data_IF_918306155133
#
_entry.id   IF_918306155133
#
_cell.length_a   1.000
_cell.length_b   1.000
_cell.length_c   1.000
_cell.angle_alpha   90.00
_cell.angle_beta   90.00
_cell.angle_gamma   90.00
#
_symmetry.space_group_name_H-M   'P 1'
#
loop_
_entity.id
_entity.type
_entity.pdbx_description
1 polymer ?
#
# COMPACT_ATOMS: atom_id res chain seq x y z
N UNK A 1 72.06 -39.03 60.70
CA UNK A 1 70.90 -38.66 61.39
C UNK A 1 70.44 -37.70 61.15
N UNK A 2 69.92 -37.43 60.03
CA UNK A 2 68.67 -36.13 59.49
C UNK A 2 67.85 -36.53 58.82
N UNK A 3 66.77 -36.08 59.17
CA UNK A 3 65.70 -36.60 58.91
C UNK A 3 64.86 -35.32 57.57
N UNK A 4 64.61 -35.76 56.61
CA UNK A 4 64.34 -34.90 55.84
C UNK A 4 62.81 -35.21 55.57
N UNK A 5 62.04 -33.45 55.73
CA UNK A 5 60.61 -33.68 56.27
C UNK A 5 60.40 -33.39 54.49
N UNK A 6 59.82 -34.20 53.72
CA UNK A 6 59.10 -33.96 52.51
C UNK A 6 57.63 -33.13 52.61
N UNK A 7 57.29 -31.88 52.33
CA UNK A 7 56.36 -30.69 52.62
C UNK A 7 55.72 -30.78 51.34
N UNK A 8 54.36 -31.88 50.89
CA UNK A 8 53.71 -31.64 50.44
C UNK A 8 52.68 -30.89 50.06
N UNK A 9 53.55 -29.68 49.32
CA UNK A 9 52.08 -28.66 48.46
C UNK A 9 51.79 -28.96 47.81
N UNK A 10 50.03 -28.57 48.75
CA UNK A 10 48.91 -29.21 47.57
C UNK A 10 48.43 -27.80 47.14
N UNK A 11 49.03 -27.60 46.08
CA UNK A 11 48.30 -26.33 45.08
C UNK A 11 47.18 -26.39 44.75
N UNK A 12 45.85 -26.32 45.70
CA UNK A 12 44.51 -25.97 45.14
C UNK A 12 44.27 -25.27 43.79
N UNK A 13 44.22 -25.44 42.97
CA UNK A 13 43.84 -25.13 41.85
C UNK A 13 42.40 -25.23 41.74
N UNK A 14 42.24 -23.29 42.07
CA UNK A 14 40.50 -22.95 41.78
C UNK A 14 40.23 -22.43 40.58
N UNK A 15 39.50 -23.55 39.70
CA UNK A 15 39.50 -23.43 38.73
C UNK A 15 37.99 -22.64 38.76
N UNK A 16 38.38 -21.24 38.48
CA UNK A 16 37.76 -20.33 38.13
C UNK A 16 36.69 -20.49 36.74
N UNK A 17 35.79 -21.15 36.91
CA UNK A 17 34.59 -21.34 35.98
C UNK A 17 34.12 -20.11 36.08
N UNK A 18 34.61 -19.44 35.16
CA UNK A 18 33.59 -17.96 34.73
C UNK A 18 32.81 -18.85 34.09
N UNK A 19 31.33 -19.09 34.85
CA UNK A 19 30.07 -18.81 33.79
C UNK A 19 30.02 -17.79 32.50
N UNK A 20 30.45 -18.25 31.63
CA UNK A 20 29.65 -17.43 30.07
C UNK A 20 28.48 -17.16 30.62
N UNK A 21 27.60 -17.08 31.43
CA UNK A 21 26.05 -16.66 31.29
C UNK A 21 25.80 -16.02 30.09
N UNK A 22 25.86 -16.72 29.12
CA UNK A 22 24.86 -15.95 28.03
C UNK A 22 23.87 -15.63 28.36
N UNK A 23 23.50 -14.17 28.81
CA UNK A 23 22.35 -13.71 29.19
C UNK A 23 21.68 -13.85 27.98
N UNK A 24 20.87 -14.40 27.69
CA UNK A 24 20.38 -14.19 26.83
C UNK A 24 19.24 -13.21 27.02
N UNK A 25 19.46 -11.81 26.37
CA UNK A 25 19.20 -10.62 25.92
C UNK A 25 17.33 -11.26 25.58
N UNK A 26 16.35 -11.52 26.38
CA UNK A 26 14.97 -11.59 26.26
C UNK A 26 14.93 -10.11 25.10
N UNK A 27 14.92 -10.54 24.17
CA UNK A 27 14.68 -9.65 22.67
C UNK A 27 13.48 -8.77 23.14
N UNK A 28 13.97 -7.56 24.02
CA UNK A 28 13.07 -6.21 24.36
C UNK A 28 11.50 -6.42 23.04
N UNK A 29 10.53 -6.89 23.43
CA UNK A 29 9.76 -6.99 22.12
C UNK A 29 9.73 -5.38 21.78
N UNK A 30 9.37 -5.68 20.06
CA UNK A 30 9.18 -4.46 19.36
C UNK A 30 7.92 -3.45 19.48
N UNK A 31 8.37 -2.34 19.96
CA UNK A 31 7.07 -1.53 20.12
C UNK A 31 6.75 -0.78 19.21
N UNK A 32 5.75 -0.71 18.59
CA UNK A 32 5.10 0.28 17.08
C UNK A 32 4.14 1.23 17.40
N UNK A 33 4.32 2.50 17.30
CA UNK A 33 3.41 3.19 17.02
C UNK A 33 2.48 3.59 15.80
N UNK A 34 1.68 3.30 15.07
CA UNK A 34 1.25 3.53 13.93
C UNK A 34 -0.17 5.19 14.06
N UNK A 35 0.35 5.86 12.99
CA UNK A 35 -0.30 7.06 13.14
C UNK A 35 -1.10 7.13 11.18
N UNK A 36 -2.47 7.15 11.51
CA UNK A 36 -3.24 7.17 10.01
C UNK A 36 -4.06 8.75 9.83
N UNK A 37 -4.07 8.97 8.61
CA UNK A 37 -5.33 9.86 8.40
C UNK A 37 -6.42 9.35 9.00
N UNK A 38 -7.26 8.43 8.53
CA UNK A 38 -8.94 8.00 8.70
C UNK A 38 -8.93 6.71 9.57
N UNK A 39 -9.30 6.64 10.03
CA UNK A 39 -9.78 4.85 10.66
C UNK A 39 -11.52 4.57 10.44
N UNK A 40 -12.09 5.92 9.93
CA UNK A 40 -13.44 5.63 9.58
C UNK A 40 -13.51 5.03 8.21
N UNK A 41 -11.88 5.23 7.40
CA UNK A 41 -11.98 4.31 5.96
C UNK A 41 -11.96 2.74 6.49
N UNK A 42 -12.75 2.24 5.95
CA UNK A 42 -12.59 0.66 6.14
C UNK A 42 -11.50 -0.30 5.81
N UNK A 43 -10.69 0.67 4.88
CA UNK A 43 -9.74 -0.04 3.95
C UNK A 43 -8.21 0.19 5.42
N UNK A 44 -8.23 1.01 5.77
CA UNK A 44 -7.04 1.72 6.31
C UNK A 44 -7.74 0.92 8.23
N UNK A 45 -8.78 1.02 8.77
CA UNK A 45 -8.97 -0.13 9.86
C UNK A 45 -8.67 -1.52 9.63
N UNK A 46 -9.26 -1.91 8.42
CA UNK A 46 -8.28 -3.30 8.12
C UNK A 46 -6.91 -3.39 8.21
N UNK A 47 -6.07 -2.77 7.38
CA UNK A 47 -5.04 -2.84 7.27
C UNK A 47 -4.23 -2.89 8.82
N UNK A 48 -4.77 -1.25 9.91
CA UNK A 48 -4.24 -1.63 11.35
C UNK A 48 -4.11 -2.65 11.66
N UNK A 49 -5.82 -3.05 11.92
CA UNK A 49 -5.91 -4.11 12.51
C UNK A 49 -5.41 -5.72 12.08
N UNK A 50 -4.68 -5.72 10.60
CA UNK A 50 -4.01 -6.76 10.24
C UNK A 50 -2.39 -6.86 10.94
N UNK A 51 -2.47 -5.58 10.79
CA UNK A 51 -0.43 -5.77 11.05
C UNK A 51 -0.51 -5.23 12.50
N UNK A 52 -1.36 -5.20 13.24
CA UNK A 52 -1.46 -4.91 14.69
C UNK A 52 -1.57 -6.75 15.27
N UNK A 53 -2.25 -7.69 14.41
CA UNK A 53 -2.43 -9.40 14.65
C UNK A 53 -1.22 -9.45 13.95
N UNK A 54 -0.22 -9.24 13.23
CA UNK A 54 0.55 -9.62 12.60
C UNK A 54 1.99 -9.94 13.65
N UNK A 55 1.84 -8.38 14.23
CA UNK A 55 3.18 -8.13 15.48
C UNK A 55 3.16 -8.10 16.29
N UNK A 56 1.59 -8.75 16.50
CA UNK A 56 1.34 -9.28 18.40
C UNK A 56 1.91 -10.86 17.66
N UNK A 57 1.58 -11.88 16.97
CA UNK A 57 1.94 -12.91 16.43
C UNK A 57 3.51 -13.00 16.44
N UNK A 58 4.30 -12.10 16.38
CA UNK A 58 5.55 -11.99 16.41
C UNK A 58 6.27 -11.88 17.58
N UNK A 59 5.57 -11.08 19.01
CA UNK A 59 5.43 -10.95 20.09
C UNK A 59 6.04 -9.47 20.36
N UNK A 60 5.83 -8.35 19.28
CA UNK A 60 6.13 -7.13 19.11
C UNK A 60 4.35 -6.77 19.72
N UNK A 61 4.56 -5.47 19.87
CA UNK A 61 3.18 -4.45 20.17
C UNK A 61 2.87 -3.24 19.25
N UNK A 62 2.03 -3.04 18.78
CA UNK A 62 1.76 -2.00 17.94
C UNK A 62 -0.05 -1.14 18.89
N UNK A 63 0.52 0.58 19.23
CA UNK A 63 -0.40 0.73 19.48
C UNK A 63 -0.74 1.73 18.07
N UNK A 64 -2.14 2.26 17.24
CA UNK A 64 -2.05 2.55 15.95
C UNK A 64 -3.23 3.59 16.69
N UNK A 65 -3.54 5.23 15.87
CA UNK A 65 -4.28 6.09 15.91
C UNK A 65 -4.46 6.37 14.60
N UNK A 66 -6.02 7.21 15.12
CA UNK A 66 -6.65 8.28 13.55
C UNK A 66 -6.20 9.93 13.91
N UNK A 67 -5.41 10.71 13.41
CA UNK A 67 -5.47 11.73 13.33
C UNK A 67 -6.56 12.81 12.39
N UNK A 68 -7.31 11.99 12.55
CA UNK A 68 -8.75 12.13 11.56
C UNK A 68 -8.22 13.96 10.58
N UNK A 69 -7.32 13.25 9.77
CA UNK A 69 -6.21 14.78 8.70
C UNK A 69 -6.11 16.04 9.03
N UNK A 70 -5.45 15.74 10.58
CA UNK A 70 -5.40 16.88 11.09
C UNK A 70 -3.64 16.35 10.91
N UNK A 71 -3.08 17.51 10.80
CA UNK A 71 -1.47 17.41 11.41
C UNK A 71 -0.78 17.74 12.71
N UNK A 72 -1.54 18.99 13.34
CA UNK A 72 -1.51 19.26 14.52
C UNK A 72 -1.62 18.16 15.59
N UNK A 73 -2.74 17.21 15.05
CA UNK A 73 -3.07 16.15 16.35
C UNK A 73 -2.03 15.29 15.94
N UNK A 74 -1.81 14.80 14.47
CA UNK A 74 -0.25 13.93 14.21
C UNK A 74 0.87 14.26 14.83
N UNK A 75 0.89 15.60 14.75
CA UNK A 75 2.43 15.82 15.65
C UNK A 75 2.48 15.21 16.84
N UNK A 76 1.28 15.61 17.77
CA UNK A 76 1.10 15.38 18.98
C UNK A 76 1.32 13.69 19.28
N UNK A 77 0.25 13.08 18.32
CA UNK A 77 0.54 12.04 18.45
C UNK A 77 2.12 11.05 18.10
N UNK A 78 2.77 11.72 17.57
CA UNK A 78 3.83 10.69 17.20
C UNK A 78 5.05 11.38 18.59
N UNK A 79 4.85 13.21 19.14
CA UNK A 79 5.73 13.06 20.08
C UNK A 79 4.85 12.28 21.38
N UNK A 80 3.87 11.49 21.68
CA UNK A 80 2.72 10.48 22.57
C UNK A 80 3.72 9.29 22.37
N UNK A 81 4.18 8.66 21.04
CA UNK A 81 4.39 7.60 20.62
C UNK A 81 5.90 7.84 21.29
N UNK A 82 6.92 8.70 20.95
CA UNK A 82 8.49 8.86 21.18
C UNK A 82 8.14 8.90 22.84
N UNK A 83 7.73 9.88 23.98
CA UNK A 83 7.50 9.23 24.91
C UNK A 83 7.09 8.27 25.73
N UNK A 84 6.04 7.52 24.80
CA UNK A 84 6.15 5.94 25.46
C UNK A 84 7.33 4.97 25.05
N UNK A 85 7.99 5.24 24.17
CA UNK A 85 8.99 4.75 23.90
C UNK A 85 9.33 3.77 22.79
N UNK A 86 8.24 3.63 21.58
CA UNK A 86 8.37 3.01 20.79
C UNK A 86 9.74 3.11 20.13
N UNK A 87 10.18 1.58 19.43
CA UNK A 87 11.03 1.67 18.91
C UNK A 87 10.54 1.98 17.13
N UNK A 88 9.41 1.91 16.56
CA UNK A 88 9.13 2.36 15.10
C UNK A 88 8.00 3.54 15.36
N UNK A 89 7.68 4.09 14.56
CA UNK A 89 6.70 4.92 13.90
C UNK A 89 6.52 4.61 12.32
N UNK A 90 5.23 4.23 12.59
CA UNK A 90 4.91 4.02 10.73
C UNK A 90 3.46 5.61 10.92
N UNK A 91 3.98 5.97 9.67
CA UNK A 91 3.21 7.28 9.56
C UNK A 91 2.82 7.37 8.05
N UNK A 92 1.39 7.58 8.09
CA UNK A 92 0.70 7.63 6.68
C UNK A 92 0.17 9.50 6.78
N UNK A 93 1.04 10.26 6.36
CA UNK A 93 0.89 12.00 7.06
C UNK A 93 -0.35 12.19 6.66
N UNK A 94 -1.00 12.96 7.57
CA UNK A 94 -1.84 13.95 7.07
C UNK A 94 -1.36 15.27 5.88
N UNK A 95 -0.49 15.70 6.20
CA UNK A 95 0.58 16.61 5.82
C UNK A 95 2.07 16.26 5.79
N UNK A 96 2.41 16.09 4.23
CA UNK A 96 4.21 15.72 4.52
C UNK A 96 4.94 16.97 4.94
N UNK A 97 4.92 17.71 4.74
CA UNK A 97 5.63 18.98 4.77
C UNK A 97 5.31 19.26 6.65
N UNK A 98 3.99 19.48 6.85
CA UNK A 98 3.73 19.57 7.99
C UNK A 98 4.35 18.78 9.48
N UNK A 99 4.82 17.35 9.02
CA UNK A 99 5.20 16.49 9.87
C UNK A 99 6.43 16.09 10.31
N UNK A 100 7.37 16.57 9.28
CA UNK A 100 8.55 16.60 8.72
C UNK A 100 9.47 16.80 10.50
N UNK A 101 9.12 17.88 10.85
CA UNK A 101 10.17 18.76 12.10
C UNK A 101 9.62 17.22 13.47
N UNK A 102 8.68 16.87 13.48
CA UNK A 102 8.34 16.06 14.60
C UNK A 102 9.21 14.51 14.43
N UNK A 103 9.40 14.23 13.35
CA UNK A 103 10.11 12.88 12.33
C UNK A 103 11.24 12.94 12.71
N UNK A 104 11.92 14.30 12.28
CA UNK A 104 13.09 14.51 12.61
C UNK A 104 13.32 14.60 14.04
N UNK A 105 12.84 14.99 14.82
CA UNK A 105 13.00 15.04 16.35
C UNK A 105 12.84 13.44 16.93
N UNK A 106 11.72 12.83 17.12
CA UNK A 106 11.75 11.13 16.98
C UNK A 106 13.08 10.49 16.52
N UNK A 107 13.72 10.62 15.29
CA UNK A 107 14.81 10.04 15.01
C UNK A 107 15.88 10.29 15.60
N UNK A 108 16.17 11.85 16.46
CA UNK A 108 17.18 12.29 16.73
C UNK A 108 17.25 11.67 18.21
N UNK A 109 16.02 11.02 18.61
CA UNK A 109 15.68 9.98 20.31
C UNK A 109 15.90 8.84 19.60
N UNK A 110 16.21 7.97 18.34
CA UNK A 110 16.66 7.00 18.47
C UNK A 110 15.61 5.97 17.51
N UNK A 111 14.62 6.70 17.78
CA UNK A 111 12.77 6.12 17.00
C UNK A 111 13.17 5.91 15.09
N UNK A 112 13.01 4.88 14.53
CA UNK A 112 13.26 4.69 13.15
C UNK A 112 11.70 4.84 12.76
N UNK A 113 11.18 5.23 11.43
CA UNK A 113 10.29 6.13 10.99
C UNK A 113 10.39 5.63 9.28
N UNK A 114 9.32 4.94 9.55
CA UNK A 114 8.42 3.59 8.16
C UNK A 114 7.23 4.81 7.94
N UNK A 115 7.84 5.45 6.56
CA UNK A 115 6.77 6.62 5.91
C UNK A 115 5.75 5.65 4.72
N UNK A 116 4.48 5.67 4.51
CA UNK A 116 3.36 4.97 4.10
C UNK A 116 2.80 6.18 3.12
N UNK A 117 2.77 5.60 1.85
CA UNK A 117 2.30 6.00 0.35
C UNK A 117 3.34 7.47 0.48
N UNK A 118 4.10 8.48 1.13
CA UNK A 118 4.63 9.33 0.93
C UNK A 118 5.90 9.60 1.24
N UNK A 119 6.97 10.00 0.65
CA UNK A 119 8.46 10.19 0.65
C UNK A 119 8.47 11.01 1.42
N UNK A 120 8.68 10.47 2.50
CA UNK A 120 9.02 11.60 3.52
C UNK A 120 10.56 11.69 4.01
N UNK A 121 11.20 12.81 4.21
CA UNK A 121 12.81 13.40 4.38
C UNK A 121 13.02 12.18 5.17
N UNK A 122 12.30 12.73 6.60
CA UNK A 122 12.62 11.87 7.73
C UNK A 122 12.82 10.43 7.95
N UNK A 123 12.24 9.56 6.92
CA UNK A 123 11.51 8.47 7.09
C UNK A 123 13.06 7.83 6.88
N UNK A 124 13.04 6.88 7.57
CA UNK A 124 14.72 5.16 7.41
C UNK A 124 13.65 4.72 6.15
N UNK A 125 12.56 4.18 6.10
CA UNK A 125 12.17 3.50 4.96
C UNK A 125 10.68 4.04 4.20
N UNK A 126 10.70 4.66 2.97
CA UNK A 126 9.24 5.00 2.47
C UNK A 126 8.92 3.93 1.74
N UNK A 127 7.66 3.27 2.25
CA UNK A 127 6.99 2.34 1.30
C UNK A 127 5.48 3.60 0.51
N UNK A 128 5.79 3.22 -0.55
CA UNK A 128 5.53 3.74 -1.68
C UNK A 128 4.94 3.36 -2.63
N UNK A 129 3.26 3.46 -3.57
CA UNK A 129 3.12 3.54 -4.88
C UNK A 129 4.25 4.48 -5.95
N UNK A 130 4.30 3.47 -7.10
CA UNK A 130 4.12 4.17 -8.43
C UNK A 130 2.95 4.81 -8.71
N UNK A 131 2.76 5.99 -8.75
CA UNK A 131 1.01 5.97 -9.28
C UNK A 131 1.39 6.04 -10.59
N UNK A 132 2.45 6.77 -11.35
CA UNK A 132 2.05 6.27 -12.97
C UNK A 132 2.59 5.33 -13.37
N UNK A 133 2.92 4.55 -12.85
CA UNK A 133 3.11 2.79 -13.23
C UNK A 133 1.99 2.13 -12.67
N UNK A 134 1.59 2.50 -11.89
CA UNK A 134 0.13 1.88 -11.54
C UNK A 134 -1.62 2.35 -12.33
N UNK A 135 -1.17 3.79 -13.03
CA UNK A 135 -2.14 3.87 -14.55
C UNK A 135 -1.82 3.23 -15.48
N UNK A 136 -0.42 3.26 -15.82
CA UNK A 136 0.13 2.11 -16.67
C UNK A 136 -0.19 1.09 -16.85
N UNK A 137 0.09 0.30 -15.86
CA UNK A 137 -0.52 -1.11 -15.62
C UNK A 137 -2.36 -1.22 -16.30
N UNK A 138 -2.57 -0.22 -15.57
CA UNK A 138 -4.23 -0.27 -15.99
C UNK A 138 -4.44 0.12 -17.52
N UNK A 139 -3.47 1.01 -18.26
CA UNK A 139 -3.44 1.60 -19.50
C UNK A 139 -3.07 0.37 -20.31
N UNK A 140 -2.41 -0.65 -20.02
CA UNK A 140 -1.34 -1.99 -20.12
C UNK A 140 -2.41 -2.83 -20.63
N UNK A 141 -3.57 -3.33 -19.83
CA UNK A 141 -4.54 -4.21 -19.56
C UNK A 141 -5.88 -3.81 -20.79
N UNK A 142 -5.94 -2.66 -20.74
CA UNK A 142 -6.85 -1.78 -21.79
C UNK A 142 -6.24 -1.99 -23.03
N UNK A 143 -5.57 -1.81 -23.27
CA UNK A 143 -4.72 -1.72 -24.69
C UNK A 143 -4.93 -3.12 -25.21
N UNK A 144 -4.06 -4.06 -24.41
CA UNK A 144 -3.98 -5.39 -24.17
C UNK A 144 -5.60 -5.62 -25.17
N UNK A 145 -6.45 -5.21 -24.22
CA UNK A 145 -7.72 -5.82 -24.55
C UNK A 145 -8.34 -5.01 -25.96
N UNK A 146 -7.94 -3.92 -26.73
CA UNK A 146 -8.14 -3.31 -27.61
C UNK A 146 -7.29 -4.45 -28.80
N UNK A 147 -6.51 -4.59 -28.64
CA UNK A 147 -5.68 -5.40 -29.74
C UNK A 147 -6.34 -7.05 -29.80
N UNK A 148 -6.98 -7.77 -28.86
CA UNK A 148 -7.08 -8.78 -28.67
C UNK A 148 -8.68 -8.80 -28.78
N UNK A 149 -9.49 -8.20 -29.11
CA UNK A 149 -10.71 -8.23 -28.59
C UNK A 149 -11.46 -7.30 -29.28
N UNK A 150 -10.90 -5.94 -30.10
CA UNK A 150 -11.93 -4.97 -30.97
C UNK A 150 -10.87 -5.07 -32.00
N UNK A 151 -9.63 -5.50 -32.50
CA UNK A 151 -9.06 -5.39 -33.28
C UNK A 151 -7.98 -3.97 -33.46
N UNK A 152 -7.77 -4.15 -32.62
CA UNK A 152 -6.76 -2.54 -32.06
C UNK A 152 -7.33 -1.37 -32.62
N UNK A 153 -8.92 -1.09 -32.36
CA UNK A 153 -9.23 0.06 -32.36
C UNK A 153 -10.38 0.50 -31.58
N UNK A 154 -10.49 1.10 -30.50
CA UNK A 154 -11.51 1.47 -29.94
C UNK A 154 -11.77 3.26 -29.45
N UNK A 155 -13.09 3.43 -28.92
CA UNK A 155 -13.13 4.69 -28.60
C UNK A 155 -12.79 4.89 -27.06
N UNK A 156 -12.22 5.24 -26.26
CA UNK A 156 -11.67 4.99 -25.14
C UNK A 156 -11.72 6.23 -24.31
N UNK A 157 -13.05 6.00 -23.11
CA UNK A 157 -13.02 6.98 -21.92
C UNK A 157 -11.98 7.11 -20.78
N UNK A 158 -11.41 7.98 -20.59
CA UNK A 158 -10.56 7.86 -19.01
C UNK A 158 -11.33 8.91 -18.17
N UNK A 159 -11.27 8.40 -16.83
CA UNK A 159 -11.78 8.92 -15.40
C UNK A 159 -10.86 8.83 -14.68
N UNK A 160 -10.25 10.08 -14.23
CA UNK A 160 -9.50 10.57 -13.99
C UNK A 160 -9.62 11.67 -12.36
N UNK A 161 -8.41 11.92 -12.11
CA UNK A 161 -8.81 13.09 -10.93
C UNK A 161 -7.39 14.03 -10.83
N UNK A 162 -7.52 15.18 -11.80
CA UNK A 162 -6.28 16.09 -12.09
C UNK A 162 -5.83 16.77 -10.81
N UNK A 163 -7.11 17.13 -10.24
CA UNK A 163 -7.25 17.70 -8.81
C UNK A 163 -5.98 17.70 -7.91
N UNK A 164 -5.90 16.41 -7.28
CA UNK A 164 -5.05 15.73 -6.92
C UNK A 164 -3.34 15.35 -7.85
N UNK A 165 -2.20 15.86 -7.19
CA UNK A 165 -1.04 14.93 -8.27
C UNK A 165 -0.81 13.99 -8.30
N UNK A 166 -0.82 13.38 -7.25
CA UNK A 166 -0.69 11.76 -7.56
C UNK A 166 -1.56 10.86 -8.21
N UNK A 167 -3.30 11.34 -8.38
CA UNK A 167 -4.11 10.92 -9.16
C UNK A 167 -4.07 11.50 -10.88
N UNK A 168 -3.38 12.53 -10.84
CA UNK A 168 -2.98 13.14 -11.79
C UNK A 168 -2.19 12.45 -12.71
N UNK A 169 -1.04 11.53 -11.91
CA UNK A 169 -0.15 10.58 -12.39
C UNK A 169 -0.29 9.37 -12.94
N UNK A 170 -1.41 8.81 -12.03
CA UNK A 170 -2.10 7.49 -12.65
C UNK A 170 -2.68 7.71 -13.74
N UNK A 171 -3.39 8.85 -13.95
CA UNK A 171 -4.54 9.36 -15.20
C UNK A 171 -3.37 9.54 -16.28
N UNK A 172 -2.18 10.05 -16.02
CA UNK A 172 -1.48 10.21 -17.15
C UNK A 172 -0.46 8.67 -17.89
N UNK A 173 -0.57 7.85 -16.78
CA UNK A 173 0.10 6.66 -16.95
C UNK A 173 -0.87 5.59 -18.05
N UNK A 174 -2.46 5.57 -17.16
CA UNK A 174 -2.95 5.18 -18.58
C UNK A 174 -3.61 5.23 -19.85
N UNK A 175 -3.28 7.24 -19.71
CA UNK A 175 -2.96 8.10 -21.38
C UNK A 175 -1.81 7.30 -22.04
N UNK A 176 -0.56 7.17 -21.47
CA UNK A 176 0.35 6.81 -22.12
C UNK A 176 0.25 5.48 -22.66
N UNK A 177 0.27 5.02 -21.64
CA UNK A 177 -0.10 3.10 -22.42
C UNK A 177 -0.91 3.22 -23.17
N UNK A 178 -2.12 3.31 -23.03
CA UNK A 178 -2.99 3.24 -24.42
C UNK A 178 -2.73 3.51 -25.87
N UNK A 179 -2.21 5.06 -25.50
CA UNK A 179 -1.38 5.79 -26.93
C UNK A 179 -0.06 4.69 -27.31
N UNK A 180 1.07 4.28 -26.08
CA UNK A 180 2.08 3.48 -26.73
C UNK A 180 1.20 2.34 -27.28
N UNK A 181 0.31 1.41 -26.54
CA UNK A 181 0.36 -0.07 -27.12
C UNK A 181 -1.34 -0.47 -27.47
N UNK A 182 -1.72 1.05 -27.58
CA UNK A 182 -2.65 0.86 -28.89
C UNK A 182 -2.83 1.94 -29.69
N UNK A 183 -2.38 2.61 -30.71
CA UNK A 183 -2.00 3.69 -30.94
C UNK A 183 -3.04 4.03 -31.85
N UNK A 184 -4.46 3.09 -32.41
CA UNK A 184 -5.12 3.38 -33.41
C UNK A 184 -6.31 3.43 -32.48
N UNK A 185 -5.99 3.53 -31.01
CA UNK A 185 -7.24 3.66 -30.09
C UNK A 185 -7.39 5.09 -30.45
N UNK A 186 -8.92 6.06 -29.86
CA UNK A 186 -9.16 7.26 -29.55
C UNK A 186 -9.29 7.57 -28.15
N UNK A 187 -8.97 8.18 -27.25
CA UNK A 187 -9.63 8.56 -26.19
C UNK A 187 -10.45 9.92 -26.41
N UNK A 188 -11.49 9.67 -26.58
CA UNK A 188 -12.86 10.61 -26.79
C UNK A 188 -13.06 11.26 -25.38
N UNK A 189 -12.90 11.22 -24.64
CA UNK A 189 -13.61 11.53 -23.49
C UNK A 189 -12.56 11.31 -22.02
N UNK A 190 -12.35 12.17 -21.44
CA UNK A 190 -11.37 13.02 -19.92
C UNK A 190 -12.18 13.29 -18.91
N UNK A 191 -12.52 12.93 -18.07
CA UNK A 191 -13.28 13.54 -17.00
C UNK A 191 -13.31 13.11 -15.13
N UNK A 192 -13.56 13.93 -14.20
CA UNK A 192 -13.27 13.43 -13.21
C UNK A 192 -14.05 12.60 -12.56
N UNK A 193 -13.93 11.39 -11.95
CA UNK A 193 -15.04 10.82 -11.12
C UNK A 193 -14.15 10.11 -9.75
N UNK A 194 -14.67 10.58 -8.86
CA UNK A 194 -13.63 10.05 -7.48
C UNK A 194 -14.47 9.18 -7.04
N UNK A 195 -16.13 9.52 -6.96
CA UNK A 195 -16.52 8.42 -6.47
C UNK A 195 -17.93 7.46 -7.00
N UNK A 196 -18.54 6.74 -6.76
CA UNK A 196 -19.30 5.90 -7.62
C UNK A 196 -20.36 6.58 -8.06
N UNK A 197 -21.35 7.66 -7.38
CA UNK A 197 -22.48 8.58 -8.29
C UNK A 197 -21.91 9.69 -9.10
N UNK A 198 -20.28 9.76 -8.92
CA UNK A 198 -19.82 11.13 -10.19
C UNK A 198 -19.81 9.61 -11.50
N UNK A 199 -19.19 8.78 -11.32
CA UNK A 199 -18.62 7.93 -12.19
C UNK A 199 -19.96 7.56 -12.99
N UNK A 200 -21.27 7.25 -12.44
CA UNK A 200 -22.56 7.41 -13.21
C UNK A 200 -22.94 8.50 -13.69
N UNK A 201 -22.96 9.36 -13.53
CA UNK A 201 -23.10 10.55 -13.87
C UNK A 201 -22.40 11.09 -15.23
N UNK A 202 -20.67 10.70 -14.92
CA UNK A 202 -19.53 11.26 -15.89
C UNK A 202 -20.14 9.94 -17.24
N UNK A 203 -20.29 8.66 -16.98
CA UNK A 203 -20.35 8.09 -17.78
C UNK A 203 -21.65 7.89 -18.69
N UNK A 204 -22.67 8.71 -18.46
CA UNK A 204 -24.32 8.24 -18.59
C UNK A 204 -23.75 9.39 -19.76
N UNK A 205 -23.28 10.64 -19.36
CA UNK A 205 -22.85 11.65 -20.34
C UNK A 205 -21.70 11.38 -21.38
N UNK A 206 -21.23 10.41 -20.71
CA UNK A 206 -20.22 10.11 -22.13
C UNK A 206 -20.89 9.16 -23.37
N UNK A 207 -21.15 8.36 -22.92
CA UNK A 207 -22.48 7.71 -23.71
C UNK A 207 -23.35 7.88 -24.24
N UNK A 208 -23.46 9.49 -23.65
CA UNK A 208 -25.01 10.23 -24.97
C UNK A 208 -24.13 10.69 -25.95
N UNK A 209 -23.03 11.35 -25.32
CA UNK A 209 -21.82 12.02 -26.65
C UNK A 209 -21.00 11.13 -27.43
N UNK A 210 -20.59 9.84 -26.67
CA UNK A 210 -20.05 9.09 -27.33
C UNK A 210 -20.71 7.50 -27.37
N UNK A 211 -21.12 7.27 -27.79
CA UNK A 211 -21.84 6.03 -28.01
C UNK A 211 -21.80 4.99 -28.41
N UNK A 212 -20.24 4.94 -29.34
CA UNK A 212 -19.23 4.01 -29.61
C UNK A 212 -17.92 3.64 -28.44
N UNK A 213 -18.04 4.01 -27.18
CA UNK A 213 -17.22 4.32 -25.97
C UNK A 213 -17.15 2.49 -25.59
N UNK A 214 -16.00 1.90 -25.60
CA UNK A 214 -15.59 0.48 -25.63
C UNK A 214 -14.99 0.54 -24.32
N UNK A 215 -14.20 0.99 -24.06
CA UNK A 215 -13.20 0.76 -23.15
C UNK A 215 -13.06 2.19 -22.25
N UNK A 216 -12.98 1.82 -20.90
CA UNK A 216 -12.49 2.87 -19.97
C UNK A 216 -11.97 2.67 -19.03
N UNK A 217 -11.30 3.15 -18.87
CA UNK A 217 -9.45 3.46 -17.99
C UNK A 217 -10.26 4.52 -16.50
N UNK A 218 -10.17 3.87 -15.22
CA UNK A 218 -10.41 4.34 -14.11
C UNK A 218 -9.31 4.47 -13.39
N UNK A 219 -8.49 5.68 -12.72
CA UNK A 219 -8.07 5.56 -12.27
C UNK A 219 -7.90 5.05 -10.14
N UNK A 220 -9.24 4.74 -9.85
CA UNK A 220 -9.95 3.88 -8.83
C UNK A 220 -11.25 3.43 -8.80
N UNK A 221 -11.69 2.51 -7.88
CA UNK A 221 -13.05 2.32 -7.31
C UNK A 221 -13.86 2.93 -7.33
N UNK A 222 -14.19 4.19 -7.37
CA UNK A 222 -15.16 5.11 -7.31
C UNK A 222 -15.56 5.44 -9.10
N UNK A 223 -14.71 5.81 -10.11
CA UNK A 223 -14.87 5.71 -11.19
C UNK A 223 -15.60 4.42 -12.29
N UNK A 224 -14.49 3.14 -11.57
CA UNK A 224 -15.05 2.27 -12.39
C UNK A 224 -16.45 1.34 -11.71
N UNK A 225 -16.66 1.31 -10.37
CA UNK A 225 -17.76 0.97 -10.03
C UNK A 225 -18.81 1.81 -10.49
N UNK A 226 -18.87 3.01 -10.67
CA UNK A 226 -20.44 3.72 -11.34
C UNK A 226 -20.17 3.78 -12.69
N UNK A 227 -19.27 3.28 -13.50
CA UNK A 227 -19.09 3.48 -14.97
C UNK A 227 -19.59 1.55 -15.23
N UNK A 228 -19.70 1.14 -14.32
CA UNK A 228 -20.29 -0.84 -14.47
C UNK A 228 -21.45 0.22 -14.19
N UNK A 229 -21.99 0.34 -13.29
CA UNK A 229 -23.67 0.75 -13.15
C UNK A 229 -24.05 1.42 -14.52
N UNK A 230 -23.63 2.22 -14.74
CA UNK A 230 -23.97 3.22 -15.79
C UNK A 230 -23.80 2.16 -17.34
N UNK A 231 -22.84 1.40 -17.26
CA UNK A 231 -23.22 0.29 -18.37
C UNK A 231 -24.30 -0.71 -18.09
N UNK A 232 -24.28 -0.74 -17.18
CA UNK A 232 -25.29 -2.11 -16.98
C UNK A 232 -27.12 -1.53 -17.33
N UNK A 233 -27.32 -0.12 -16.79
CA UNK A 233 -28.26 1.10 -17.23
C UNK A 233 -28.58 1.06 -18.58
N UNK A 234 -27.46 0.97 -19.02
CA UNK A 234 -27.43 1.47 -20.78
C UNK A 234 -27.37 0.32 -21.84
N UNK A 235 -27.40 -1.19 -21.14
CA UNK A 235 -27.70 -2.28 -21.61
C UNK A 235 -25.82 -2.98 -22.30
N UNK A 236 -24.79 -1.70 -22.17
CA UNK A 236 -23.57 -1.89 -23.35
C UNK A 236 -22.67 -2.93 -22.48
N UNK A 237 -23.17 -3.81 -21.07
CA UNK A 237 -22.12 -5.13 -20.93
C UNK A 237 -22.95 -5.88 -21.83
N UNK A 238 -21.10 -5.48 -22.73
CA UNK A 238 -20.82 -7.12 -23.83
C UNK A 238 -19.54 -7.66 -23.83
N UNK A 239 -19.59 -8.22 -24.71
CA UNK A 239 -18.50 -9.38 -24.92
C UNK A 239 -16.85 -7.78 -25.38
N UNK A 240 -17.38 -7.35 -25.80
CA UNK A 240 -16.51 -6.38 -26.10
C UNK A 240 -16.21 -4.69 -25.53
N UNK A 241 -17.22 -4.59 -24.02
CA UNK A 241 -17.11 -3.63 -23.43
C UNK A 241 -15.80 -4.23 -22.41
N UNK A 242 -15.26 -3.46 -21.98
CA UNK A 242 -14.43 -3.01 -20.61
C UNK A 242 -13.75 -1.75 -20.42
N UNK A 243 -13.71 -2.32 -18.80
CA UNK A 243 -13.67 -1.29 -17.29
C UNK A 243 -11.89 -1.90 -17.06
N UNK A 244 -11.34 -0.94 -16.71
CA UNK A 244 -10.07 -0.98 -16.39
C UNK A 244 -9.80 0.22 -14.97
N UNK A 245 -9.45 -0.81 -13.54
CA UNK A 245 -9.18 -0.08 -12.97
C UNK A 245 -8.43 -0.44 -11.92
N UNK A 246 -8.02 0.73 -10.95
CA UNK A 246 -7.48 -0.08 -9.71
C UNK A 246 -8.44 0.01 -8.09
N UNK A 247 -8.14 -0.54 -7.02
CA UNK A 247 -7.97 -0.72 -6.03
C UNK A 247 -8.94 -1.65 -5.54
N UNK A 248 -9.15 -2.63 -6.39
CA UNK A 248 -9.72 -4.48 -5.98
C UNK A 248 -10.70 -3.95 -5.58
N UNK A 249 -11.74 -3.29 -5.08
CA UNK A 249 -12.24 -3.08 -4.12
C UNK A 249 -13.39 -4.63 -4.25
N UNK A 250 -14.30 -4.83 -3.17
CA UNK A 250 -15.30 -5.86 -3.08
C UNK A 250 -16.05 -5.52 -4.46
N UNK A 251 -16.99 -5.16 -4.42
CA UNK A 251 -17.67 -4.92 -5.76
C UNK A 251 -16.85 -4.62 -7.13
N UNK A 252 -15.86 -4.19 -7.10
CA UNK A 252 -15.05 -4.22 -8.58
C UNK A 252 -15.01 -6.22 -8.60
N UNK A 253 -14.40 -6.44 -7.46
CA UNK A 253 -13.82 -7.93 -7.79
C UNK A 253 -15.55 -8.65 -7.96
N UNK A 254 -16.36 -8.57 -7.34
CA UNK A 254 -17.36 -9.10 -7.95
C UNK A 254 -17.76 -8.96 -8.71
N UNK A 255 -18.05 -7.94 -9.82
CA UNK A 255 -18.05 -7.61 -11.02
C UNK A 255 -17.05 -8.25 -12.03
N UNK A 256 -15.93 -8.74 -11.70
CA UNK A 256 -15.13 -9.22 -12.17
C UNK A 256 -15.30 -10.67 -12.47
N UNK A 257 -15.89 -11.18 -10.96
CA UNK A 257 -16.46 -12.47 -10.86
C UNK A 257 -17.87 -12.85 -11.79
N UNK A 258 -18.76 -11.81 -11.77
CA UNK A 258 -19.65 -11.83 -12.50
C UNK A 258 -19.38 -11.88 -13.86
N UNK A 259 -18.37 -11.46 -14.91
CA UNK A 259 -18.30 -11.16 -15.92
C UNK A 259 -19.01 -10.09 -16.12
N UNK A 260 -19.15 -9.01 -15.61
CA UNK A 260 -19.96 -7.75 -15.88
C UNK A 260 -18.83 -6.82 -16.72
N UNK A 261 -19.02 -5.28 -16.74
CA UNK A 261 -18.00 -4.29 -17.31
C UNK A 261 -16.59 -4.17 -16.67
N UNK A 262 -16.41 -4.39 -15.98
CA UNK A 262 -15.01 -4.36 -15.09
C UNK A 262 -14.33 -5.63 -15.67
N UNK A 263 -12.88 -6.06 -16.35
CA UNK A 263 -12.17 -7.14 -16.77
C UNK A 263 -11.02 -7.09 -15.85
N UNK A 264 -10.64 -5.74 -15.49
CA UNK A 264 -9.26 -5.62 -14.85
C UNK A 264 -9.41 -4.66 -13.64
N UNK A 265 -9.40 -5.14 -12.42
CA UNK A 265 -8.75 -4.02 -11.25
C UNK A 265 -7.35 -4.20 -10.52
N UNK A 266 -6.82 -3.07 -10.12
CA UNK A 266 -5.36 -3.63 -9.59
C UNK A 266 -5.55 -3.59 -8.05
N UNK A 267 -5.13 -4.90 -7.77
CA UNK A 267 -4.85 -4.29 -5.85
C UNK A 267 -3.40 -3.95 -6.14
N UNK A 268 -2.81 -3.21 -4.79
CA UNK A 268 -1.79 -3.14 -4.27
C UNK A 268 -1.25 -3.60 -3.15
N UNK A 269 -0.30 -4.21 -3.19
CA UNK A 269 0.11 -5.16 -2.60
C UNK A 269 -0.61 -6.32 -1.91
N UNK A 270 -1.85 -6.84 -2.54
CA UNK A 270 -2.60 -7.86 -2.21
C UNK A 270 -3.57 -7.92 -1.24
N UNK A 271 -3.84 -8.54 -0.37
CA UNK A 271 -4.50 -8.60 1.03
C UNK A 271 -3.60 -8.17 2.07
N UNK A 272 -4.61 -7.93 2.84
CA UNK A 272 -4.56 -7.18 4.27
C UNK A 272 -3.58 -8.06 4.99
N UNK A 273 -3.38 -9.41 4.80
CA UNK A 273 -2.36 -10.63 6.01
C UNK A 273 -1.13 -10.14 5.00
N UNK A 274 -0.91 -10.43 4.06
CA UNK A 274 0.21 -10.12 2.53
C UNK A 274 1.02 -8.42 3.25
N UNK A 275 -0.30 -7.29 3.62
CA UNK A 275 0.33 -6.13 3.46
C UNK A 275 0.74 -6.22 5.17
N UNK A 276 0.09 -7.01 6.12
CA UNK A 276 0.73 -6.83 7.21
C UNK A 276 2.30 -7.70 7.71
N UNK A 277 2.58 -8.53 6.89
CA UNK A 277 3.18 -9.67 6.07
C UNK A 277 4.83 -8.54 6.07
N UNK A 278 4.26 -7.54 4.82
CA UNK A 278 5.30 -7.21 4.30
C UNK A 278 6.16 -5.61 5.39
N UNK A 279 4.88 -4.94 5.92
CA UNK A 279 5.01 -3.92 7.12
C UNK A 279 6.10 -4.79 8.21
N UNK A 280 5.69 -5.76 8.99
CA UNK A 280 6.29 -6.60 9.54
C UNK A 280 7.70 -6.71 8.89
N UNK A 281 8.19 -6.95 8.02
CA UNK A 281 9.91 -7.67 7.30
C UNK A 281 10.56 -6.03 7.26
N UNK A 282 9.72 -4.74 6.92
CA UNK A 282 10.15 -3.64 7.07
C UNK A 282 10.67 -3.43 8.50
N UNK A 283 9.44 -3.34 9.34
CA UNK A 283 9.65 -3.22 11.20
C UNK A 283 11.25 -4.47 11.45
N UNK A 284 10.99 -5.20 10.88
CA UNK A 284 12.42 -6.19 11.47
C UNK A 284 13.12 -5.25 10.57
N UNK A 285 13.35 -5.50 9.44
CA UNK A 285 14.38 -4.51 8.65
C UNK A 285 15.03 -2.81 9.74
N UNK A 286 14.16 -2.26 10.32
CA UNK A 286 14.41 -1.47 10.90
C UNK A 286 14.91 -1.65 12.40
N UNK A 287 14.65 -2.55 12.99
CA UNK A 287 15.18 -2.75 14.34
C UNK A 287 16.34 -3.67 14.54
N UNK A 288 16.54 -3.97 13.63
CA UNK A 288 17.82 -5.23 13.27
C UNK A 288 19.37 -4.54 13.50
N UNK A 289 19.22 -3.39 13.37
CA UNK A 289 20.80 -2.76 13.65
C UNK A 289 21.74 -2.81 12.26
N UNK A 290 20.93 -3.74 11.35
CA UNK A 290 21.73 -3.50 10.46
C UNK A 290 21.43 -1.97 9.42
N UNK A 291 22.56 -1.58 8.16
CA UNK A 291 22.49 -0.63 7.28
C UNK A 291 20.79 -0.99 6.48
N UNK A 292 20.46 0.01 5.73
CA UNK A 292 18.84 0.17 5.55
C UNK A 292 18.87 -0.42 4.00
N UNK A 293 18.89 -0.83 2.82
CA UNK A 293 19.41 -1.16 1.81
C UNK A 293 18.93 -0.17 0.69
N UNK A 294 17.25 -0.25 1.01
CA UNK A 294 16.62 0.55 0.36
C UNK A 294 15.74 1.26 1.06
N UNK A 295 15.82 2.95 0.97
CA UNK A 295 15.36 3.52 1.68
C UNK A 295 13.64 3.71 1.13
N UNK A 296 13.55 3.97 -0.27
CA UNK A 296 12.34 3.64 -1.16
C UNK A 296 12.00 1.79 -1.66
N UNK A 297 10.58 1.93 -1.08
CA UNK A 297 10.39 0.52 -1.56
C UNK A 297 9.11 0.67 -1.89
N UNK A 298 8.37 0.63 -3.44
CA UNK A 298 7.48 0.41 -4.09
C UNK A 298 6.32 -0.71 -3.80
N UNK A 299 5.49 -0.44 -3.67
CA UNK A 299 4.21 -1.53 -3.54
C UNK A 299 4.13 -2.28 -4.51
N UNK A 300 4.12 -3.58 -4.52
CA UNK A 300 3.90 -4.49 -5.63
C UNK A 300 2.07 -4.03 -6.33
N UNK A 301 2.07 -4.11 -7.81
CA UNK A 301 0.51 -3.61 -7.96
C UNK A 301 0.69 -5.20 -8.80
N UNK A 302 -0.68 -5.71 -8.42
CA UNK A 302 -1.51 -6.95 -9.16
C UNK A 302 -2.38 -6.76 -9.78
N UNK A 303 -2.57 -7.39 -10.87
CA UNK A 303 -3.46 -6.93 -11.80
C UNK A 303 -4.47 -8.28 -10.99
N UNK A 304 -6.00 -7.85 -10.66
CA UNK A 304 -6.59 -8.61 -10.54
C UNK A 304 -7.95 -8.89 -11.67
N UNK A 305 -8.33 -10.16 -12.27
CA UNK A 305 -9.02 -10.68 -13.57
C UNK A 305 -9.59 -11.68 -13.11
N UNK A 306 -10.95 -12.20 -13.90
CA UNK A 306 -11.62 -12.81 -14.14
C UNK A 306 -10.77 -14.66 -13.48
N UNK A 307 -9.20 -14.50 -14.10
CA UNK A 307 -8.80 -16.02 -13.84
C UNK A 307 -8.05 -15.79 -12.34
N UNK A 308 -7.94 -14.72 -11.83
CA UNK A 308 -7.19 -14.75 -10.23
C UNK A 308 -7.95 -14.33 -9.19
N UNK A 309 -9.32 -13.56 -9.76
CA UNK A 309 -10.57 -12.74 -8.53
C UNK A 309 -10.71 -13.48 -7.18
N UNK A 310 -10.71 -14.75 -7.50
CA UNK A 310 -11.38 -15.84 -6.19
C UNK A 310 -10.19 -16.03 -5.12
N UNK A 311 -8.98 -15.43 -5.40
CA UNK A 311 -7.98 -15.51 -4.48
C UNK A 311 -8.16 -14.21 -3.87
N UNK A 312 -8.68 -13.40 -3.95
CA UNK A 312 -9.24 -11.57 -3.55
C UNK A 312 -10.75 -11.60 -3.02
N UNK A 313 -11.77 -12.36 -3.39
CA UNK A 313 -12.46 -12.36 -2.69
C UNK A 313 -13.05 -12.50 -1.54
N UNK A 314 -13.57 -11.98 -0.52
CA UNK A 314 -13.85 -11.81 0.75
C UNK A 314 -12.81 -11.89 1.67
N UNK A 315 -11.80 -11.62 1.20
CA UNK A 315 -10.24 -11.30 2.00
C UNK A 315 -10.07 -10.29 2.20
#
# INVERSE_FOLDING_TARGET
MKKQYITYLLGVLLVMMVGLTSASSKDKAVKVGMTVQDLSNPTWAGYCQAIQKEIQSKGGKLNYVSCESNVNKQITQVENFVASGVNVLIVHPADPAGIEDSLKQAREKGVKVLAWDDNLQNADIAWLIDNHQLGYTIGEYAAKWINEKLGGKAEVAILNYPQLPILLQRGNGIKDAITKLAPNAKIVAETSAINPAEGITKMETIFQSNPNVKVVGCIGSGGSVGSNEAAKAAGKIKDDFGIFAADATQPELQAIKNNEGIRMSVTITGTNTVIAEKVWGMVEQLTSGKPIEKKEVYRELIPVTKENVDQYLGK
#
